data_IF_684992426196
#
_entry.id   IF_684992426196
#
_cell.length_a   1.000
_cell.length_b   1.000
_cell.length_c   1.000
_cell.angle_alpha   90.00
_cell.angle_beta   90.00
_cell.angle_gamma   90.00
#
_symmetry.space_group_name_H-M   'P 1'
#
loop_
_entity.id
_entity.type
_entity.pdbx_description
1 polymer ?
#
# COMPACT_ATOMS: atom_id res chain seq x y z
N UNK A 1 -10.98 0.44 -28.22
CA UNK A 1 -12.09 0.91 -27.24
C UNK A 1 -12.04 0.62 -26.20
N UNK A 2 -12.41 1.66 -25.51
CA UNK A 2 -12.64 1.82 -24.29
C UNK A 2 -13.28 1.19 -22.90
N UNK A 3 -13.01 0.59 -22.09
CA UNK A 3 -13.87 -0.36 -21.34
C UNK A 3 -14.79 0.56 -20.53
N UNK A 4 -16.00 0.04 -20.90
CA UNK A 4 -17.32 1.40 -20.41
C UNK A 4 -17.86 0.61 -19.00
N UNK A 5 -17.34 -0.19 -18.43
CA UNK A 5 -17.40 -0.70 -16.71
C UNK A 5 -17.02 0.36 -15.81
N UNK A 6 -17.84 0.54 -15.04
CA UNK A 6 -17.59 1.34 -13.69
C UNK A 6 -16.25 1.10 -12.81
N UNK A 7 -14.93 1.16 -13.06
CA UNK A 7 -14.12 0.75 -12.08
C UNK A 7 -14.73 1.37 -10.04
N UNK A 8 -14.72 0.28 -9.67
CA UNK A 8 -14.93 0.24 -8.11
C UNK A 8 -13.57 0.89 -7.09
N UNK A 9 -12.61 1.07 -7.74
CA UNK A 9 -11.37 1.74 -7.05
C UNK A 9 -10.21 1.45 -8.05
N UNK A 10 -9.51 2.76 -8.11
CA UNK A 10 -8.64 3.33 -9.24
C UNK A 10 -7.30 4.01 -8.32
N UNK A 11 -6.15 3.12 -8.16
CA UNK A 11 -4.98 3.65 -7.46
C UNK A 11 -4.12 3.70 -8.30
N UNK A 12 -3.40 4.96 -8.24
CA UNK A 12 -1.68 5.54 -9.19
C UNK A 12 -0.85 5.43 -7.92
N UNK A 13 -0.08 4.63 -7.95
CA UNK A 13 1.50 4.60 -7.39
C UNK A 13 2.92 5.43 -8.36
N UNK A 14 3.15 5.99 -8.02
CA UNK A 14 4.13 7.13 -8.70
C UNK A 14 5.27 7.10 -7.95
N UNK A 15 6.21 7.09 -8.64
CA UNK A 15 7.55 7.69 -7.94
C UNK A 15 8.11 9.01 -8.29
N UNK A 16 8.63 9.61 -7.69
CA UNK A 16 8.55 11.24 -7.64
C UNK A 16 9.52 11.32 -9.13
N UNK A 17 10.25 10.56 -9.66
CA UNK A 17 11.09 10.18 -11.09
C UNK A 17 10.05 9.63 -12.16
N UNK A 18 9.02 10.61 -12.60
CA UNK A 18 8.19 10.00 -14.00
C UNK A 18 7.49 8.65 -13.86
N UNK A 19 7.89 7.79 -13.01
CA UNK A 19 7.60 5.95 -13.52
C UNK A 19 5.99 5.95 -12.35
N UNK A 20 4.96 5.73 -12.96
CA UNK A 20 3.68 5.22 -12.34
C UNK A 20 3.41 4.02 -12.77
N UNK A 21 2.64 3.62 -12.14
CA UNK A 21 1.96 2.27 -12.56
C UNK A 21 0.35 2.68 -12.08
N UNK A 22 -0.43 2.50 -12.71
CA UNK A 22 -2.26 2.63 -12.42
C UNK A 22 -2.57 0.89 -12.37
N UNK A 23 -3.26 1.28 -10.95
CA UNK A 23 -4.20 0.04 -10.93
C UNK A 23 -5.72 0.01 -10.84
N UNK A 24 -6.60 -0.46 -11.77
CA UNK A 24 -8.12 -0.14 -12.01
C UNK A 24 -8.68 -1.73 -11.54
N UNK A 25 -9.60 -0.95 -10.28
CA UNK A 25 -10.35 -2.39 -10.05
C UNK A 25 -11.68 -2.76 -10.08
N UNK A 26 -12.18 -3.97 -10.65
CA UNK A 26 -13.46 -4.13 -10.93
C UNK A 26 -14.31 -5.04 -10.01
N UNK A 27 -15.40 -4.67 -9.68
CA UNK A 27 -16.29 -5.96 -9.04
C UNK A 27 -16.28 -6.98 -9.88
N UNK A 28 -16.71 -8.28 -9.66
CA UNK A 28 -16.50 -9.22 -10.88
C UNK A 28 -17.71 -9.46 -11.15
N UNK A 29 -18.82 -9.00 -10.32
CA UNK A 29 -20.28 -8.97 -10.75
C UNK A 29 -20.49 -7.94 -11.81
N UNK A 30 -20.04 -7.32 -12.33
CA UNK A 30 -20.25 -6.83 -13.98
C UNK A 30 -19.90 -7.50 -15.14
N UNK A 31 -19.36 -8.67 -14.52
CA UNK A 31 -19.42 -9.96 -15.35
C UNK A 31 -20.32 -11.31 -14.97
N UNK A 32 -21.64 -10.91 -15.05
CA UNK A 32 -22.45 -12.08 -14.30
C UNK A 32 -22.52 -13.45 -15.10
N UNK A 33 -21.93 -13.44 -16.54
CA UNK A 33 -22.11 -14.49 -17.50
C UNK A 33 -20.48 -15.54 -17.51
N UNK A 34 -19.86 -14.79 -16.60
CA UNK A 34 -18.59 -15.60 -16.64
C UNK A 34 -18.29 -16.70 -14.93
N UNK A 35 -17.83 -17.72 -15.32
CA UNK A 35 -17.27 -18.72 -14.22
C UNK A 35 -16.41 -17.66 -13.22
N UNK A 36 -16.56 -17.99 -11.91
CA UNK A 36 -16.24 -17.68 -10.72
C UNK A 36 -16.65 -15.98 -10.57
N UNK A 37 -17.16 -15.46 -11.38
CA UNK A 37 -17.85 -13.78 -11.46
C UNK A 37 -18.68 -13.93 -9.75
N UNK A 38 -18.01 -14.13 -8.67
CA UNK A 38 -18.92 -13.62 -7.28
C UNK A 38 -18.47 -12.41 -6.43
N UNK A 39 -19.64 -12.33 -5.62
CA UNK A 39 -19.26 -11.10 -5.05
C UNK A 39 -17.92 -11.43 -3.90
N UNK A 40 -17.29 -10.25 -3.32
CA UNK A 40 -15.95 -10.25 -2.93
C UNK A 40 -14.79 -10.55 -3.28
N UNK A 41 -14.71 -10.53 -4.95
CA UNK A 41 -14.46 -11.20 -6.07
C UNK A 41 -13.74 -9.77 -7.24
N UNK A 42 -12.79 -9.55 -7.78
CA UNK A 42 -12.63 -8.23 -8.36
C UNK A 42 -11.65 -8.82 -9.57
N UNK A 43 -11.91 -7.63 -10.75
CA UNK A 43 -10.99 -7.76 -11.93
C UNK A 43 -9.99 -6.98 -11.57
N UNK A 44 -9.01 -7.16 -12.01
CA UNK A 44 -7.40 -5.94 -11.82
C UNK A 44 -7.00 -5.99 -13.14
N UNK A 45 -6.53 -4.49 -13.50
CA UNK A 45 -6.15 -4.14 -14.81
C UNK A 45 -5.04 -2.99 -14.33
N UNK A 46 -3.70 -3.52 -14.66
CA UNK A 46 -2.22 -2.49 -14.29
C UNK A 46 -1.76 -2.10 -16.11
N UNK A 47 -1.56 -0.91 -15.94
CA UNK A 47 -0.95 -0.29 -17.13
C UNK A 47 -1.84 -0.30 -18.02
N UNK A 48 -3.38 -0.58 -18.37
CA UNK A 48 -4.42 -0.92 -19.24
C UNK A 48 -4.12 -2.52 -19.71
N UNK A 49 -3.43 -3.27 -18.93
CA UNK A 49 -3.69 -4.53 -19.41
C UNK A 49 -4.58 -5.32 -18.47
N UNK A 50 -4.98 -6.08 -18.65
CA UNK A 50 -5.89 -6.91 -17.26
C UNK A 50 -4.81 -7.98 -17.09
N UNK A 51 -5.08 -7.82 -15.99
CA UNK A 51 -3.68 -9.11 -14.91
C UNK A 51 -4.43 -10.25 -14.96
N UNK A 52 -3.52 -11.36 -15.10
CA UNK A 52 -4.46 -13.19 -15.31
C UNK A 52 -3.22 -13.29 -14.92
N UNK A 53 -2.77 -13.57 -13.27
CA UNK A 53 -1.52 -14.47 -12.95
C UNK A 53 -1.66 -16.18 -13.80
N UNK A 54 -2.74 -16.50 -14.00
CA UNK A 54 -3.05 -17.97 -14.26
C UNK A 54 -3.08 -17.90 -15.66
N UNK A 55 -3.49 -17.16 -16.53
CA UNK A 55 -3.25 -16.85 -17.64
C UNK A 55 -5.18 -17.14 -18.40
N UNK A 56 -6.03 -17.19 -17.50
CA UNK A 56 -7.43 -16.99 -17.61
C UNK A 56 -7.34 -15.50 -18.35
N UNK A 57 -8.56 -15.82 -19.92
CA UNK A 57 -9.19 -14.72 -19.96
C UNK A 57 -9.52 -13.64 -19.13
N UNK A 58 -10.71 -14.52 -18.21
CA UNK A 58 -11.54 -13.83 -17.18
C UNK A 58 -11.26 -14.16 -16.04
N UNK A 59 -10.25 -13.53 -15.02
CA UNK A 59 -9.86 -13.92 -13.83
C UNK A 59 -9.87 -12.72 -12.79
N UNK A 60 -10.67 -13.70 -11.95
CA UNK A 60 -10.73 -12.97 -10.56
C UNK A 60 -10.28 -13.39 -9.54
N UNK A 61 -9.70 -12.33 -8.76
CA UNK A 61 -8.92 -12.09 -7.63
C UNK A 61 -9.87 -11.74 -6.80
N UNK A 62 -9.24 -12.05 -5.50
CA UNK A 62 -9.56 -12.17 -4.27
C UNK A 62 -9.09 -10.81 -3.47
N UNK A 63 -9.81 -10.24 -2.45
CA UNK A 63 -8.86 -9.03 -1.74
C UNK A 63 -7.24 -9.28 -1.27
N UNK A 64 -6.98 -10.19 -1.02
CA UNK A 64 -5.45 -10.88 -0.60
C UNK A 64 -4.80 -10.71 -1.79
N UNK A 65 -4.75 -11.22 -2.78
CA UNK A 65 -4.16 -11.27 -4.34
C UNK A 65 -4.26 -9.85 -4.82
N UNK A 66 -5.11 -9.05 -4.44
CA UNK A 66 -4.83 -7.64 -5.10
C UNK A 66 -3.88 -6.63 -3.88
N UNK A 67 -3.91 -7.16 -2.71
CA UNK A 67 -2.86 -6.54 -1.86
C UNK A 67 -1.27 -7.16 -2.70
N UNK A 68 -1.63 -8.05 -3.07
CA UNK A 68 -0.11 -8.93 -3.33
C UNK A 68 0.11 -8.11 -4.50
N UNK A 69 -0.63 -7.96 -5.49
CA UNK A 69 -0.27 -7.13 -6.78
C UNK A 69 0.09 -5.69 -6.61
N UNK A 70 -0.31 -4.62 -5.52
CA UNK A 70 -0.04 -3.37 -5.24
C UNK A 70 1.24 -3.91 -3.80
N UNK A 71 1.80 -4.24 -3.09
CA UNK A 71 3.14 -4.51 -3.39
C UNK A 71 4.09 -4.78 -3.91
N UNK A 72 3.80 -5.82 -4.55
CA UNK A 72 4.55 -5.78 -5.67
C UNK A 72 5.14 -4.62 -6.79
N UNK A 73 3.52 -4.05 -7.22
CA UNK A 73 4.39 -2.59 -7.64
C UNK A 73 4.83 -1.67 -6.95
N UNK A 74 4.55 -1.39 -5.67
CA UNK A 74 5.28 -0.69 -4.85
C UNK A 74 6.94 -1.24 -4.66
N UNK A 75 6.89 -2.23 -4.82
CA UNK A 75 8.54 -3.16 -4.85
C UNK A 75 9.23 -2.22 -6.27
N UNK A 76 8.64 -2.53 -7.19
CA UNK A 76 8.85 -2.25 -8.64
C UNK A 76 9.70 -0.82 -8.82
N UNK A 77 8.46 0.08 -8.02
CA UNK A 77 8.97 1.48 -7.64
C UNK A 77 9.99 1.89 -7.24
N UNK A 78 10.70 1.26 -5.91
CA UNK A 78 11.76 1.19 -4.91
C UNK A 78 13.00 0.50 -5.67
N UNK A 79 13.81 1.17 -5.78
CA UNK A 79 15.34 0.53 -6.02
C UNK A 79 16.02 0.48 -4.41
N UNK A 80 15.16 0.24 -3.83
CA UNK A 80 15.67 -0.25 -2.27
C UNK A 80 15.31 -1.47 -2.11
N UNK A 81 16.60 -2.33 -1.67
CA UNK A 81 16.02 -3.52 -1.16
C UNK A 81 15.06 -3.56 0.08
N UNK A 82 14.10 -4.45 0.02
CA UNK A 82 13.02 -4.54 1.34
C UNK A 82 13.88 -4.36 2.33
N UNK A 83 13.82 -3.39 3.12
CA UNK A 83 14.25 -2.88 4.24
C UNK A 83 12.89 -3.58 5.28
N UNK A 84 12.93 -4.50 5.74
CA UNK A 84 12.29 -5.22 6.59
C UNK A 84 12.08 -4.12 7.86
N UNK A 85 11.22 -3.08 7.73
CA UNK A 85 10.87 -2.58 9.05
C UNK A 85 11.49 -3.36 10.41
N UNK A 86 12.70 -2.97 11.03
CA UNK A 86 12.58 -3.54 12.33
C UNK A 86 11.31 -3.46 12.71
N UNK A 87 10.47 -4.89 13.66
CA UNK A 87 9.06 -4.61 14.32
C UNK A 87 9.17 -3.81 15.14
N UNK A 88 8.04 -2.95 15.19
CA UNK A 88 8.25 -1.52 16.10
C UNK A 88 7.79 -1.88 17.66
N UNK A 89 9.11 -1.88 18.45
CA UNK A 89 9.13 -2.20 19.60
C UNK A 89 7.66 -2.14 20.20
N UNK A 90 7.10 -2.87 20.62
CA UNK A 90 5.49 -2.62 21.11
C UNK A 90 5.55 -1.88 22.54
N UNK A 91 6.43 -0.80 22.92
CA UNK A 91 6.46 -0.19 23.96
C UNK A 91 4.95 0.52 24.91
N UNK A 92 4.67 0.49 25.98
CA UNK A 92 3.57 0.53 26.53
C UNK A 92 3.60 2.33 26.40
N UNK A 93 2.20 3.14 26.67
CA UNK A 93 2.16 4.19 26.83
C UNK A 93 2.67 4.56 28.17
N UNK A 94 3.42 5.84 27.60
CA UNK A 94 4.06 6.69 28.90
C UNK A 94 5.69 6.32 29.18
N UNK A 95 5.99 5.54 28.58
CA UNK A 95 7.30 4.93 28.30
C UNK A 95 8.69 5.98 27.49
N UNK A 96 9.01 6.30 28.89
CA UNK A 96 10.16 7.28 28.54
C UNK A 96 11.37 6.37 27.50
N UNK A 97 11.19 7.07 26.38
CA UNK A 97 12.46 7.05 25.48
C UNK A 97 13.61 8.38 24.91
N UNK A 98 14.52 8.17 24.56
CA UNK A 98 15.39 9.25 24.01
C UNK A 98 15.08 9.36 22.63
N UNK A 99 14.90 10.45 22.39
CA UNK A 99 15.08 10.86 20.90
C UNK A 99 15.72 12.23 20.69
N UNK A 100 15.74 11.51 19.41
CA UNK A 100 16.87 12.80 18.94
C UNK A 100 16.63 14.10 18.96
N UNK A 101 17.15 15.58 19.48
CA UNK A 101 17.05 16.13 19.92
C UNK A 101 16.48 17.13 18.36
N UNK A 102 17.38 16.94 17.47
CA UNK A 102 17.67 17.67 16.49
C UNK A 102 19.05 18.55 16.17
N UNK A 103 19.69 18.52 17.30
CA UNK A 103 20.82 19.10 17.93
C UNK A 103 21.95 18.30 17.91
N UNK A 104 23.25 18.97 17.22
CA UNK A 104 24.52 17.97 17.26
C UNK A 104 25.53 19.29 18.24
N UNK A 105 26.33 18.67 19.19
CA UNK A 105 27.40 19.01 19.87
C UNK A 105 28.63 18.60 20.40
N UNK A 106 29.72 18.71 20.05
CA UNK A 106 30.43 18.06 20.02
C UNK A 106 30.99 16.36 18.84
N UNK A 107 30.21 16.97 17.43
CA UNK A 107 29.96 15.76 17.03
C UNK A 107 29.09 14.49 17.28
N UNK A 108 28.68 14.41 18.27
CA UNK A 108 27.54 13.85 19.27
C UNK A 108 25.93 14.64 18.64
N UNK A 109 24.92 13.19 18.45
CA UNK A 109 23.61 13.94 18.57
C UNK A 109 23.30 13.90 19.90
N UNK A 110 22.50 15.23 19.92
CA UNK A 110 22.23 15.56 21.31
C UNK A 110 20.45 14.52 21.68
N UNK A 111 20.50 13.93 22.71
CA UNK A 111 19.17 13.01 22.76
C UNK A 111 18.47 14.18 23.66
N UNK A 112 16.94 13.75 23.52
CA UNK A 112 15.97 14.79 24.36
C UNK A 112 15.53 13.22 25.14
N UNK A 113 14.80 13.54 26.59
CA UNK A 113 14.09 12.55 27.14
C UNK A 113 12.28 12.75 25.88
N UNK A 114 11.41 11.93 25.98
CA UNK A 114 10.60 12.41 25.73
C UNK A 114 9.46 10.91 26.32
N UNK A 115 7.87 10.76 26.37
CA UNK A 115 7.20 9.81 26.50
C UNK A 115 6.46 9.68 25.27
N UNK A 116 6.19 7.67 25.04
CA UNK A 116 5.72 7.13 24.00
C UNK A 116 4.05 7.76 24.31
N UNK A 117 3.30 8.57 23.22
CA UNK A 117 2.09 8.81 23.16
C UNK A 117 1.94 10.26 23.91
N UNK A 118 2.47 11.31 23.44
CA UNK A 118 1.67 12.58 23.94
C UNK A 118 0.46 12.00 24.15
N UNK A 119 -0.82 12.55 25.00
CA UNK A 119 -1.91 12.77 25.13
C UNK A 119 -2.67 13.52 24.37
N UNK A 120 -3.76 12.86 23.36
CA UNK A 120 -4.61 13.34 22.29
C UNK A 120 -5.22 14.58 22.88
N UNK A 121 -4.59 16.10 22.91
CA UNK A 121 -5.22 17.05 23.12
C UNK A 121 -6.38 16.81 22.78
N UNK A 122 -7.49 16.85 23.37
CA UNK A 122 -8.88 16.91 23.06
C UNK A 122 -9.33 18.83 23.13
N UNK A 123 -9.31 18.61 21.87
CA UNK A 123 -9.26 20.22 20.62
C UNK A 123 -9.85 21.71 21.41
N UNK A 124 -9.31 22.30 22.06
CA UNK A 124 -9.42 23.86 21.83
C UNK A 124 -10.75 24.01 21.05
#
# INVERSE_FOLDING_TARGET
MGEQRKKSISILLKKTSKISIQILIYESMQWPNKANAKDGYFRVKVDGVWFSPRGLKYEFLSSHEIVQIFQDGLHALTDQPITVLPERPNLPKGTLVRVPSGRIMGGERLMDMARTNSPVFPGA
#
